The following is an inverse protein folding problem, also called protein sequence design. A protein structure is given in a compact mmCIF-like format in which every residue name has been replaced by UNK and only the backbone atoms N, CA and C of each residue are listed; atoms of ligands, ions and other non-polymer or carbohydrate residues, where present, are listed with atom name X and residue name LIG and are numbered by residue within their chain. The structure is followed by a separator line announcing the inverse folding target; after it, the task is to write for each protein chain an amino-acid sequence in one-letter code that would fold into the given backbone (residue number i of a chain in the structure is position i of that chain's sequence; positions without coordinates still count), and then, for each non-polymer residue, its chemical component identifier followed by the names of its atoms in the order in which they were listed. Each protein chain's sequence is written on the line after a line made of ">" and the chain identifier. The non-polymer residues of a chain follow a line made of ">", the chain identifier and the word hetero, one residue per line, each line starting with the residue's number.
data_IF_431352999380
#
_entry.id   IF_431352999380
#
_cell.length_a   1.000
_cell.length_b   1.000
_cell.length_c   1.000
_cell.angle_alpha   90.00
_cell.angle_beta   90.00
_cell.angle_gamma   90.00
#
_symmetry.space_group_name_H-M   'P 1'
#
loop_
_entity.id
_entity.type
_entity.pdbx_description
1 polymer ?
#
# COMPACT_ATOMS: atom_id res chain seq x y z
N UNK A 1 20.72 26.37 34.22
CA UNK A 1 20.78 25.80 33.32
C UNK A 1 21.15 24.37 33.12
N UNK A 2 19.27 23.76 33.33
CA UNK A 2 19.40 22.43 33.67
C UNK A 2 19.64 21.74 31.69
N UNK A 3 20.58 20.63 31.57
CA UNK A 3 20.56 19.94 30.57
C UNK A 3 19.13 19.24 30.57
N UNK A 4 18.58 19.30 29.04
CA UNK A 4 17.16 18.65 28.91
C UNK A 4 18.21 17.60 28.17
N UNK A 5 18.51 16.59 28.56
CA UNK A 5 18.92 15.57 28.03
C UNK A 5 17.70 14.96 27.33
N UNK A 6 17.33 15.16 26.01
CA UNK A 6 16.57 14.09 25.55
C UNK A 6 15.99 12.77 25.78
N UNK A 7 14.81 12.97 26.75
CA UNK A 7 14.41 11.69 27.32
C UNK A 7 15.21 10.45 26.33
N UNK A 8 15.98 9.40 26.34
CA UNK A 8 15.83 8.08 25.42
C UNK A 8 14.17 7.28 25.20
N UNK A 9 13.98 8.00 24.42
CA UNK A 9 12.27 7.72 23.92
C UNK A 9 12.57 6.13 23.33
N UNK A 10 12.63 4.95 23.82
CA UNK A 10 12.19 3.90 23.13
C UNK A 10 10.91 3.57 22.74
N UNK A 11 11.84 3.95 20.76
CA UNK A 11 10.37 3.61 19.82
C UNK A 11 9.13 2.62 19.96
N UNK A 12 9.79 1.34 20.26
CA UNK A 12 8.71 0.41 20.12
C UNK A 12 7.76 0.64 21.36
N UNK A 13 8.29 1.26 22.93
CA UNK A 13 7.58 1.22 23.64
C UNK A 13 6.01 2.53 23.77
N UNK A 14 6.65 3.90 22.91
CA UNK A 14 5.74 4.49 22.33
C UNK A 14 4.45 4.26 21.49
N UNK A 15 5.37 2.95 20.69
CA UNK A 15 4.01 2.41 20.16
C UNK A 15 3.05 1.78 20.58
N UNK A 16 2.80 1.15 21.25
CA UNK A 16 1.90 0.43 22.09
C UNK A 16 1.20 1.74 23.32
N UNK A 17 1.28 2.88 23.23
CA UNK A 17 0.88 4.10 24.02
C UNK A 17 -0.17 4.54 22.54
N UNK A 18 0.73 4.91 21.24
CA UNK A 18 0.11 5.54 20.42
C UNK A 18 -1.35 4.58 19.88
N UNK A 19 -0.69 3.11 19.99
CA UNK A 19 -2.01 2.32 19.77
C UNK A 19 -3.29 2.50 20.86
N UNK A 20 -2.82 2.57 21.68
CA UNK A 20 -4.09 2.69 22.83
C UNK A 20 -4.54 4.49 22.80
N UNK A 21 -3.89 5.15 22.17
CA UNK A 21 -4.69 6.46 21.99
C UNK A 21 -5.00 6.42 20.81
N UNK A 22 -4.87 5.75 19.95
CA UNK A 22 -5.74 5.87 18.36
C UNK A 22 -6.67 4.90 18.72
N UNK A 23 -7.19 3.91 19.68
CA UNK A 23 -8.06 3.09 20.04
C UNK A 23 -9.04 3.82 20.75
N UNK A 24 -8.67 4.62 21.91
CA UNK A 24 -9.44 5.86 22.22
C UNK A 24 -10.52 6.39 21.38
N UNK A 25 -9.76 6.74 20.31
CA UNK A 25 -10.52 7.97 19.47
C UNK A 25 -10.86 7.41 18.19
N UNK A 26 -11.47 6.63 18.26
CA UNK A 26 -12.52 6.14 16.75
C UNK A 26 -13.06 6.99 15.50
N UNK A 27 -12.93 8.21 16.19
CA UNK A 27 -13.19 9.13 14.94
C UNK A 27 -12.03 9.33 13.92
N UNK A 28 -10.75 9.23 14.68
CA UNK A 28 -9.43 8.93 13.64
C UNK A 28 -9.59 7.75 12.53
N UNK A 29 -10.08 6.52 12.99
CA UNK A 29 -10.26 5.22 12.32
C UNK A 29 -11.18 5.70 11.27
N UNK A 30 -12.45 6.10 11.84
CA UNK A 30 -13.59 6.38 11.20
C UNK A 30 -13.00 7.35 9.57
N UNK A 31 -12.81 8.32 9.88
CA UNK A 31 -11.49 9.21 8.85
C UNK A 31 -10.86 8.27 7.85
N UNK A 32 -10.13 7.48 8.43
CA UNK A 32 -9.25 6.89 7.87
C UNK A 32 -9.73 5.59 6.94
N UNK A 33 -11.00 5.29 7.24
CA UNK A 33 -11.73 3.86 7.07
C UNK A 33 -13.14 4.67 5.45
N UNK A 34 -13.58 5.99 6.18
CA UNK A 34 -14.54 6.43 5.25
C UNK A 34 -13.84 7.05 3.90
N UNK A 35 -12.24 7.58 3.66
CA UNK A 35 -11.81 8.07 2.73
C UNK A 35 -11.82 7.08 1.46
N UNK A 36 -10.54 5.72 2.12
CA UNK A 36 -10.57 4.64 1.98
C UNK A 36 -11.32 3.76 0.96
N UNK A 37 -12.59 3.27 1.88
CA UNK A 37 -14.01 2.82 1.25
C UNK A 37 -14.50 3.74 0.29
N UNK A 38 -14.76 5.04 1.15
CA UNK A 38 -15.40 6.11 -0.54
C UNK A 38 -14.87 5.89 -1.68
N UNK A 39 -13.66 5.33 -1.54
CA UNK A 39 -12.81 5.40 -2.98
C UNK A 39 -12.84 3.89 -3.34
N UNK A 40 -12.54 2.87 -2.30
CA UNK A 40 -12.16 1.41 -2.76
C UNK A 40 -13.37 0.77 -3.07
N UNK A 41 -14.79 1.10 -2.65
CA UNK A 41 -15.73 -0.21 -2.80
C UNK A 41 -16.31 0.68 -4.22
N UNK A 42 -16.49 1.92 -4.45
CA UNK A 42 -17.24 2.25 -5.82
C UNK A 42 -15.82 1.79 -6.92
N UNK A 43 -14.52 2.01 -6.77
CA UNK A 43 -13.45 1.36 -7.70
C UNK A 43 -14.18 -0.28 -7.93
N UNK A 44 -13.84 -0.89 -6.70
CA UNK A 44 -14.14 -2.38 -6.72
C UNK A 44 -15.10 -3.04 -7.54
N UNK A 45 -16.81 -1.79 -6.99
CA UNK A 45 -17.63 -2.03 -8.49
C UNK A 45 -17.53 -1.65 -9.32
N UNK A 46 -16.92 -0.89 -10.03
CA UNK A 46 -16.77 -0.54 -11.42
C UNK A 46 -15.62 -1.64 -11.96
N UNK A 47 -14.66 -1.88 -11.08
CA UNK A 47 -13.75 -3.35 -11.67
C UNK A 47 -15.38 -4.41 -12.00
N UNK A 48 -15.30 -4.67 -10.86
CA UNK A 48 -16.38 -5.87 -11.32
C UNK A 48 -17.09 -6.21 -12.54
N UNK A 49 -18.27 -4.63 -12.33
CA UNK A 49 -18.66 -4.49 -13.83
C UNK A 49 -18.07 -4.78 -15.08
N UNK A 50 -17.19 -3.91 -15.28
CA UNK A 50 -15.85 -4.29 -16.03
C UNK A 50 -15.80 -6.01 -16.63
N UNK A 51 -15.37 -6.53 -15.45
CA UNK A 51 -15.20 -8.43 -15.33
C UNK A 51 -16.61 -8.43 -15.78
N UNK A 52 -17.18 -7.96 -15.37
CA UNK A 52 -18.87 -9.07 -15.33
C UNK A 52 -19.40 -8.54 -17.42
N UNK A 53 -18.99 -7.40 -17.85
CA UNK A 53 -19.13 -7.27 -19.07
C UNK A 53 -17.98 -7.66 -20.29
N UNK A 54 -16.86 -8.21 -19.72
CA UNK A 54 -15.96 -8.68 -20.88
C UNK A 54 -16.41 -10.04 -20.14
N UNK A 55 -16.59 -10.67 -19.57
CA UNK A 55 -17.49 -12.26 -19.42
C UNK A 55 -18.56 -12.41 -20.06
N UNK A 56 -18.99 -11.87 -20.08
CA UNK A 56 -21.05 -11.75 -20.77
C UNK A 56 -20.28 -11.78 -22.05
N UNK A 57 -19.22 -10.92 -23.05
CA UNK A 57 -18.97 -10.95 -24.36
C UNK A 57 -18.04 -11.83 -24.66
N UNK A 58 -17.05 -12.59 -23.38
CA UNK A 58 -15.82 -13.42 -23.73
C UNK A 58 -15.86 -14.33 -22.71
N UNK A 59 -16.88 -15.30 -22.69
CA UNK A 59 -17.50 -16.47 -21.71
C UNK A 59 -16.08 -17.50 -21.41
N UNK A 60 -15.76 -17.39 -20.13
CA UNK A 60 -14.31 -18.45 -19.68
C UNK A 60 -14.53 -19.85 -20.43
N UNK A 61 -15.57 -20.31 -20.85
CA UNK A 61 -15.68 -21.72 -21.42
C UNK A 61 -14.62 -21.76 -22.84
N UNK A 62 -14.91 -20.59 -23.44
CA UNK A 62 -14.05 -20.62 -24.73
C UNK A 62 -12.89 -19.86 -24.95
N UNK A 63 -12.37 -19.84 -23.62
CA UNK A 63 -10.98 -19.77 -23.64
C UNK A 63 -10.10 -20.83 -23.33
N UNK A 64 -10.74 -21.98 -22.95
CA UNK A 64 -10.33 -22.96 -22.57
C UNK A 64 -10.10 -22.86 -20.78
N UNK A 65 -10.20 -22.24 -20.02
CA UNK A 65 -9.55 -21.97 -18.68
C UNK A 65 -10.07 -23.34 -18.18
N UNK A 66 -11.02 -24.06 -18.51
CA UNK A 66 -11.10 -25.50 -17.78
C UNK A 66 -10.78 -26.37 -18.16
N UNK A 67 -9.74 -26.28 -19.49
CA UNK A 67 -8.90 -27.25 -19.31
C UNK A 67 -7.43 -27.28 -18.25
N UNK A 68 -7.54 -26.20 -17.27
CA UNK A 68 -6.26 -25.94 -16.38
C UNK A 68 -6.30 -27.33 -15.53
N UNK A 69 -5.31 -28.06 -15.31
CA UNK A 69 -5.10 -29.46 -14.74
C UNK A 69 -4.17 -29.06 -13.39
N UNK A 70 -4.25 -29.29 -12.40
CA UNK A 70 -3.84 -29.04 -11.10
C UNK A 70 -2.54 -30.36 -11.38
N UNK A 71 -2.64 -31.55 -11.92
CA UNK A 71 -2.04 -32.77 -11.98
C UNK A 71 -0.95 -32.40 -13.23
N UNK A 72 -1.06 -31.78 -14.41
CA UNK A 72 0.32 -31.16 -15.05
C UNK A 72 0.67 -29.76 -15.11
N UNK A 73 1.36 -29.57 -14.29
CA UNK A 73 1.62 -27.62 -14.31
C UNK A 73 2.08 -27.31 -15.49
N UNK A 74 2.54 -27.97 -16.28
CA UNK A 74 3.18 -27.28 -17.30
C UNK A 74 2.21 -27.00 -18.44
N UNK A 75 1.58 -28.19 -18.82
CA UNK A 75 0.39 -27.80 -19.91
C UNK A 75 -0.37 -26.72 -19.25
N UNK A 76 -0.77 -26.56 -17.84
CA UNK A 76 -1.39 -25.50 -17.09
C UNK A 76 -0.75 -24.45 -17.24
N UNK A 77 0.18 -24.00 -17.30
CA UNK A 77 0.72 -22.91 -17.65
C UNK A 77 0.48 -22.21 -19.21
N UNK A 78 0.93 -23.60 -20.05
CA UNK A 78 0.82 -22.68 -21.25
C UNK A 78 -0.96 -22.60 -21.41
N UNK A 79 -1.94 -23.29 -20.94
CA UNK A 79 -3.17 -22.61 -20.84
C UNK A 79 -3.73 -21.69 -20.47
N UNK A 80 -3.13 -21.21 -18.87
CA UNK A 80 -3.06 -19.95 -18.52
C UNK A 80 -2.23 -18.76 -19.58
N UNK A 81 -1.32 -19.11 -20.13
CA UNK A 81 -0.53 -18.02 -21.13
C UNK A 81 -1.65 -18.19 -22.57
N UNK A 82 -2.08 -19.05 -22.65
CA UNK A 82 -3.35 -18.81 -23.60
C UNK A 82 -4.49 -17.60 -23.04
N UNK A 83 -5.27 -18.22 -22.52
CA UNK A 83 -6.20 -17.46 -22.08
C UNK A 83 -5.22 -16.05 -21.82
N UNK A 84 -4.36 -15.71 -20.97
CA UNK A 84 -3.82 -14.40 -20.64
C UNK A 84 -3.75 -13.57 -21.73
N UNK A 85 -2.92 -14.53 -23.22
CA UNK A 85 -3.14 -13.28 -24.40
C UNK A 85 -4.63 -12.99 -25.15
N UNK A 86 -5.57 -14.24 -24.75
CA UNK A 86 -6.99 -13.68 -25.28
C UNK A 86 -7.47 -12.75 -24.62
N UNK A 87 -7.36 -12.78 -23.24
CA UNK A 87 -7.91 -11.62 -22.25
C UNK A 87 -7.42 -10.29 -22.06
N UNK A 88 -6.20 -10.38 -22.50
CA UNK A 88 -4.72 -9.07 -22.93
C UNK A 88 -5.09 -7.60 -23.23
N UNK A 89 -5.77 -8.09 -24.81
CA UNK A 89 -6.28 -6.65 -25.65
C UNK A 89 -7.08 -5.95 -25.43
N UNK A 90 -8.11 -6.93 -24.90
CA UNK A 90 -9.50 -6.57 -24.07
C UNK A 90 -9.51 -5.89 -22.42
N UNK A 91 -8.80 -6.30 -21.46
CA UNK A 91 -8.45 -5.43 -20.04
C UNK A 91 -7.89 -4.47 -20.81
N UNK A 92 -6.72 -4.20 -21.28
CA UNK A 92 -5.66 -3.56 -21.71
C UNK A 92 -6.91 -1.95 -22.25
N UNK A 93 -8.09 -2.23 -23.11
CA UNK A 93 -8.77 -1.62 -23.77
C UNK A 93 -9.48 -0.81 -22.38
N UNK A 94 -9.84 -1.17 -21.12
CA UNK A 94 -10.20 -1.16 -20.34
C UNK A 94 -9.71 -0.32 -18.75
N UNK A 95 -8.39 -1.01 -19.40
CA UNK A 95 -7.10 -0.20 -18.09
C UNK A 95 -6.94 1.24 -18.72
N UNK A 96 -6.86 1.53 -19.73
CA UNK A 96 -6.39 2.56 -20.56
C UNK A 96 -7.21 4.10 -20.30
N UNK A 97 -8.55 3.70 -19.83
CA UNK A 97 -9.42 4.66 -19.28
C UNK A 97 -9.37 4.50 -17.75
N UNK A 98 -9.88 3.64 -17.36
CA UNK A 98 -9.83 3.08 -15.59
C UNK A 98 -8.52 3.31 -15.00
N UNK A 99 -7.64 3.11 -15.17
CA UNK A 99 -6.18 3.44 -14.25
C UNK A 99 -5.56 4.97 -14.32
N UNK A 100 -6.11 5.55 -15.65
CA UNK A 100 -5.97 7.22 -15.48
C UNK A 100 -7.17 7.31 -14.51
N UNK A 101 -8.41 7.46 -14.76
CA UNK A 101 -9.68 7.54 -13.75
C UNK A 101 -9.38 7.42 -12.44
N UNK A 102 -9.03 6.16 -11.87
CA UNK A 102 -8.76 5.39 -10.51
C UNK A 102 -7.38 6.32 -9.82
N UNK A 103 -6.53 6.63 -10.59
CA UNK A 103 -5.21 7.20 -10.19
C UNK A 103 -5.66 8.43 -10.29
N UNK A 104 -6.26 9.59 -10.79
CA UNK A 104 -7.13 10.50 -10.46
C UNK A 104 -7.79 10.69 -9.27
N UNK A 105 -9.19 9.74 -9.00
CA UNK A 105 -9.84 9.96 -8.06
C UNK A 105 -8.90 9.56 -6.41
N UNK A 106 -8.15 8.23 -6.90
CA UNK A 106 -7.12 8.17 -5.55
C UNK A 106 -6.54 9.47 -5.09
N UNK A 107 -5.88 10.22 -5.79
CA UNK A 107 -4.79 11.72 -5.41
C UNK A 107 -6.10 12.13 -5.00
N UNK A 108 -7.22 12.56 -5.67
CA UNK A 108 -8.08 13.28 -4.93
C UNK A 108 -8.42 12.94 -3.71
N UNK A 109 -8.86 11.55 -3.43
CA UNK A 109 -9.42 11.56 -2.06
C UNK A 109 -8.20 10.45 -0.45
N UNK A 110 -7.46 10.94 -1.26
CA UNK A 110 -6.54 10.16 -0.54
C UNK A 110 -5.51 11.75 -0.06
N UNK A 111 -5.24 12.69 -0.86
CA UNK A 111 -5.38 13.74 -0.40
C UNK A 111 -6.48 14.93 0.50
N UNK A 112 -7.77 14.41 0.45
CA UNK A 112 -8.26 15.08 1.42
C UNK A 112 -8.79 14.35 2.54
N UNK A 113 -8.60 12.99 2.35
CA UNK A 113 -8.50 12.01 3.89
C UNK A 113 -7.34 12.03 4.83
N UNK A 114 -5.95 12.09 3.92
CA UNK A 114 -5.03 12.16 5.05
C UNK A 114 -4.93 13.46 5.69
N UNK A 115 -5.00 14.83 4.16
CA UNK A 115 -4.95 16.22 5.30
C UNK A 115 -6.27 16.81 6.49
N UNK A 116 -7.20 15.85 6.08
CA UNK A 116 -8.13 16.13 7.26
C UNK A 116 -7.92 15.26 8.76
N UNK A 117 -7.44 13.78 8.06
CA UNK A 117 -7.10 13.09 9.52
C UNK A 117 -5.49 13.74 10.07
N UNK A 118 -4.67 14.22 9.41
CA UNK A 118 -3.49 14.98 9.98
C UNK A 118 -4.19 16.73 10.87
N UNK A 119 -4.95 17.40 10.48
CA UNK A 119 -5.98 18.55 10.96
C UNK A 119 -6.67 17.50 12.28
N UNK A 120 -7.44 16.72 12.81
CA UNK A 120 -7.74 16.24 13.22
C UNK A 120 -6.98 15.85 14.59
N UNK A 121 -5.64 14.81 14.04
CA UNK A 121 -4.78 14.41 15.05
C UNK A 121 -3.74 15.72 15.69
N UNK A 122 -3.58 16.80 14.75
CA UNK A 122 -3.08 18.07 15.53
C UNK A 122 -3.63 19.31 15.94
N UNK A 123 -5.11 19.03 15.84
CA UNK A 123 -6.06 20.10 16.69
C UNK A 123 -6.81 19.49 18.11
N UNK A 124 -6.05 18.61 18.45
CA UNK A 124 -7.01 17.65 19.72
C UNK A 124 -5.62 17.08 20.89
N UNK A 125 -4.38 17.40 20.34
CA UNK A 125 -2.78 16.86 21.56
C UNK A 125 -2.10 17.86 20.95
N UNK A 126 -2.07 18.75 20.02
CA UNK A 126 -0.50 19.22 19.84
C UNK A 126 -0.72 20.23 21.06
N UNK A 127 0.31 20.52 21.56
CA UNK A 127 0.69 21.71 22.74
C UNK A 127 0.69 23.01 21.92
N UNK A 128 0.61 24.15 22.25
CA UNK A 128 0.15 25.49 22.01
C UNK A 128 1.11 26.09 20.82
N UNK A 129 2.36 25.66 21.08
CA UNK A 129 3.87 25.83 20.33
C UNK A 129 3.18 25.20 19.05
N UNK A 130 2.87 24.05 17.89
CA UNK A 130 2.67 23.91 17.28
C UNK A 130 1.43 24.60 16.73
N UNK A 131 1.01 25.97 16.28
CA UNK A 131 -0.18 26.27 15.92
C UNK A 131 -0.70 25.11 14.95
N UNK A 132 -2.18 25.79 14.61
CA UNK A 132 -2.92 24.67 13.74
C UNK A 132 -2.63 24.28 12.46
N UNK A 133 -2.43 22.91 12.27
CA UNK A 133 -2.40 22.40 11.00
C UNK A 133 -3.36 23.57 10.03
N UNK A 134 -2.64 23.78 8.68
CA UNK A 134 -3.53 24.16 7.98
C UNK A 134 -3.90 23.44 7.14
N UNK A 135 -5.14 23.31 6.42
CA UNK A 135 -5.83 22.75 5.50
C UNK A 135 -5.42 22.83 4.13
N UNK A 136 -4.41 21.89 4.04
CA UNK A 136 -3.74 22.28 2.50
C UNK A 136 -3.88 21.18 1.62
N UNK A 137 -5.16 20.81 1.22
CA UNK A 137 -5.58 19.94 0.22
C UNK A 137 -4.35 19.39 -1.28
N UNK A 138 -4.15 20.46 -1.88
CA UNK A 138 -3.55 20.99 -3.24
C UNK A 138 -1.85 20.50 -3.12
N UNK A 139 -1.44 20.57 -2.09
CA UNK A 139 -0.15 20.40 -1.35
C UNK A 139 0.02 18.78 -1.23
N UNK A 140 -1.26 18.14 -0.46
CA UNK A 140 -0.78 17.07 0.15
C UNK A 140 -1.68 15.97 -1.66
N UNK A 141 -2.17 16.31 -2.26
CA UNK A 141 -2.77 15.98 -3.77
C UNK A 141 -1.57 15.71 -4.69
N UNK A 142 -0.63 17.30 -4.62
CA UNK A 142 0.89 17.38 -5.82
C UNK A 142 1.81 15.90 -5.23
N UNK A 143 1.70 15.80 -3.70
CA UNK A 143 2.72 14.74 -3.04
C UNK A 143 2.39 13.24 -3.16
N UNK A 144 0.71 13.24 -3.25
CA UNK A 144 0.41 11.43 -3.48
C UNK A 144 0.68 11.44 -4.65
N UNK A 145 0.18 12.26 -6.15
CA UNK A 145 0.47 11.90 -7.26
C UNK A 145 1.75 11.84 -7.81
N UNK A 146 2.90 12.43 -7.03
CA UNK A 146 4.56 12.64 -7.16
C UNK A 146 4.91 10.86 -6.77
N UNK A 147 3.96 10.07 -5.35
CA UNK A 147 4.28 9.07 -4.92
C UNK A 147 3.46 8.00 -5.96
N UNK A 148 2.41 8.20 -6.49
CA UNK A 148 2.24 7.32 -7.16
C UNK A 148 2.69 6.78 -8.70
N UNK A 149 3.07 8.44 -9.40
CA UNK A 149 3.90 8.39 -10.24
C UNK A 149 5.48 7.40 -10.00
N UNK A 150 5.98 7.56 -8.90
CA UNK A 150 7.18 6.73 -8.48
C UNK A 150 6.63 5.27 -8.31
N UNK A 151 5.67 5.03 -7.98
CA UNK A 151 5.45 3.61 -7.77
C UNK A 151 5.07 3.46 -9.52
N UNK A 152 3.73 4.00 -10.04
CA UNK A 152 4.02 3.54 -11.27
C UNK A 152 5.47 2.91 -12.63
N UNK A 153 6.08 4.20 -12.33
CA UNK A 153 7.97 4.10 -13.08
C UNK A 153 8.41 2.78 -12.23
N UNK A 154 8.14 2.55 -10.89
CA UNK A 154 8.50 1.02 -10.29
C UNK A 154 8.18 -0.15 -10.97
N UNK A 155 7.13 0.09 -10.97
CA UNK A 155 6.57 -1.18 -11.56
C UNK A 155 6.42 -1.21 -13.30
N UNK A 156 6.26 -0.43 -13.81
CA UNK A 156 6.88 -0.22 -15.10
C UNK A 156 8.12 -1.08 -15.63
N UNK A 157 9.15 -0.12 -14.49
CA UNK A 157 10.89 -0.88 -15.21
C UNK A 157 10.85 -1.97 -14.19
N UNK A 158 10.14 -2.59 -13.11
CA UNK A 158 10.20 -3.51 -12.87
C UNK A 158 9.51 -5.02 -13.87
N UNK A 159 8.65 -4.56 -14.19
CA UNK A 159 7.70 -5.65 -15.53
C UNK A 159 8.21 -5.72 -16.53
N UNK A 160 9.40 -4.32 -16.83
CA UNK A 160 10.51 -4.36 -18.50
C UNK A 160 11.29 -5.26 -18.00
N UNK A 161 12.00 -4.96 -16.83
CA UNK A 161 13.11 -5.93 -16.69
C UNK A 161 12.52 -7.89 -16.54
N UNK A 162 11.64 -7.93 -16.01
CA UNK A 162 10.76 -9.27 -15.99
C UNK A 162 10.93 -9.30 -17.40
N UNK A 163 10.20 -8.93 -18.75
CA UNK A 163 10.43 -9.44 -19.64
C UNK A 163 11.58 -9.55 -20.27
N UNK A 164 12.74 -8.79 -19.81
CA UNK A 164 13.68 -9.03 -20.59
C UNK A 164 14.33 -10.49 -20.01
N UNK A 165 14.47 -10.50 -18.52
CA UNK A 165 14.76 -11.71 -17.91
C UNK A 165 14.06 -12.99 -18.73
N UNK A 166 12.71 -12.98 -18.50
CA UNK A 166 12.49 -14.00 -19.77
C UNK A 166 12.25 -14.05 -21.10
N UNK A 167 12.92 -13.22 -22.00
CA UNK A 167 13.44 -13.41 -23.39
C UNK A 167 15.31 -13.73 -23.37
N UNK A 168 15.85 -13.42 -22.49
CA UNK A 168 17.07 -14.26 -22.63
C UNK A 168 17.32 -15.34 -22.15
N UNK A 169 16.35 -15.77 -20.88
CA UNK A 169 16.53 -17.22 -20.54
C UNK A 169 15.33 -18.01 -21.18
N UNK A 170 14.52 -17.92 -21.66
CA UNK A 170 13.30 -18.55 -22.36
C UNK A 170 13.45 -18.27 -24.03
N UNK A 171 14.15 -19.18 -24.26
CA UNK A 171 14.68 -18.90 -25.69
C UNK A 171 13.37 -20.14 -26.44
N UNK A 172 12.80 -20.26 -27.35
CA UNK A 172 11.92 -20.68 -28.49
C UNK A 172 13.25 -21.46 -29.06
N UNK A 173 12.58 -23.01 -29.11
CA UNK A 173 13.42 -24.08 -29.56
C UNK A 173 14.76 -24.35 -28.54
N UNK A 174 14.78 -24.03 -27.40
CA UNK A 174 16.12 -24.33 -26.72
C UNK A 174 15.66 -24.70 -25.41
N UNK A 175 16.50 -25.74 -24.51
CA UNK A 175 15.30 -26.43 -23.20
C UNK A 175 15.67 -24.53 -22.20
N UNK A 176 14.84 -24.48 -22.01
CA UNK A 176 14.62 -22.87 -21.17
C UNK A 176 15.23 -23.13 -19.72
N UNK A 177 16.06 -22.27 -19.74
CA UNK A 177 17.32 -21.44 -18.30
C UNK A 177 16.09 -21.61 -17.62
N UNK A 178 15.48 -22.14 -16.72
CA UNK A 178 14.59 -21.65 -15.34
C UNK A 178 15.17 -21.04 -13.92
N UNK A 179 16.30 -21.55 -13.93
CA UNK A 179 17.50 -21.93 -12.78
C UNK A 179 18.10 -19.87 -13.24
N UNK A 180 18.24 -19.79 -14.63
CA UNK A 180 18.93 -18.09 -14.57
C UNK A 180 17.94 -17.03 -15.07
N UNK A 181 16.76 -17.47 -15.29
CA UNK A 181 15.50 -17.07 -14.70
C UNK A 181 14.90 -16.67 -13.83
N UNK A 182 15.17 -17.37 -12.92
CA UNK A 182 14.54 -17.28 -11.16
C UNK A 182 15.12 -16.49 -10.84
N UNK A 183 16.88 -16.75 -10.83
CA UNK A 183 18.15 -16.04 -10.48
C UNK A 183 17.55 -14.77 -10.81
N UNK A 184 17.24 -14.23 -12.12
CA UNK A 184 17.20 -12.56 -12.26
C UNK A 184 15.98 -12.07 -11.80
N UNK A 185 15.14 -13.07 -12.00
CA UNK A 185 13.84 -12.50 -11.10
C UNK A 185 13.59 -12.28 -9.81
N UNK A 186 14.55 -12.89 -8.76
CA UNK A 186 14.68 -12.54 -7.44
C UNK A 186 15.37 -11.55 -7.50
N UNK A 187 16.60 -11.40 -7.87
CA UNK A 187 17.65 -10.10 -7.54
C UNK A 187 17.05 -8.69 -8.49
N UNK A 188 15.55 -8.96 -9.52
CA UNK A 188 15.17 -7.56 -9.55
C UNK A 188 13.97 -7.14 -9.08
N UNK A 189 13.40 -8.36 -8.40
CA UNK A 189 12.12 -8.39 -7.85
C UNK A 189 13.10 -7.50 -6.20
N UNK A 190 13.60 -7.93 -6.05
CA UNK A 190 14.51 -7.46 -4.87
C UNK A 190 14.74 -6.32 -4.75
N UNK A 191 15.82 -5.80 -5.88
CA UNK A 191 16.46 -4.67 -6.46
C UNK A 191 15.21 -3.74 -6.22
N UNK A 192 14.22 -3.61 -7.32
CA UNK A 192 13.13 -2.55 -7.42
C UNK A 192 11.88 -2.59 -6.16
N UNK A 193 12.14 -3.27 -5.27
CA UNK A 193 11.29 -3.40 -4.02
C UNK A 193 11.82 -2.90 -3.21
N UNK A 194 13.76 -2.82 -2.97
CA UNK A 194 14.81 -1.94 -2.01
C UNK A 194 14.76 -0.60 -2.57
N UNK A 195 14.55 -0.20 -4.00
CA UNK A 195 15.24 0.73 -4.78
C UNK A 195 13.51 1.74 -4.27
N UNK A 196 12.58 1.23 -4.34
CA UNK A 196 10.92 1.58 -3.90
C UNK A 196 10.55 1.88 -2.70
N UNK A 197 11.26 1.03 -1.80
CA UNK A 197 11.26 1.71 -0.38
C UNK A 197 12.31 2.30 0.10
N UNK A 198 13.15 2.89 -0.30
CA UNK A 198 13.94 3.83 -0.12
C UNK A 198 13.34 5.21 -0.85
N UNK A 199 13.09 5.32 -1.86
CA UNK A 199 12.71 6.21 -2.77
C UNK A 199 11.01 7.01 -2.33
N UNK A 200 10.28 5.97 -1.61
CA UNK A 200 8.95 6.04 -1.14
C UNK A 200 8.83 6.55 0.10
N UNK A 201 10.18 6.40 0.38
CA UNK A 201 10.11 7.35 1.83
C UNK A 201 10.18 8.57 1.55
N UNK A 202 11.09 9.61 0.90
CA UNK A 202 11.26 11.00 0.61
C UNK A 202 9.77 11.18 0.53
N UNK A 203 8.91 10.67 -0.23
CA UNK A 203 7.36 11.48 -0.38
C UNK A 203 6.48 11.28 0.38
N UNK A 204 6.82 10.31 1.31
CA UNK A 204 5.87 9.75 2.67
C UNK A 204 6.48 10.99 3.92
N UNK A 205 7.47 11.50 3.89
CA UNK A 205 7.47 12.38 5.36
C UNK A 205 7.36 13.60 4.55
N UNK A 206 7.79 13.92 2.88
CA UNK A 206 7.65 15.10 2.52
C UNK A 206 6.20 15.68 3.04
N UNK A 207 5.04 14.75 2.82
CA UNK A 207 3.52 15.32 3.08
C UNK A 207 3.38 15.85 4.78
N UNK A 208 4.14 15.50 5.24
CA UNK A 208 4.03 15.78 6.70
C UNK A 208 4.94 17.25 6.96
N UNK A 209 6.25 17.25 6.68
CA UNK A 209 6.51 18.75 6.23
C UNK A 209 6.30 19.51 5.49
N UNK A 210 5.35 19.26 4.55
CA UNK A 210 4.85 20.26 3.65
C UNK A 210 3.46 20.98 4.64
N UNK A 211 3.03 19.52 5.51
CA UNK A 211 1.97 19.92 6.05
C UNK A 211 1.86 21.11 7.71
N UNK A 212 3.17 20.28 8.50
CA UNK A 212 3.29 20.70 9.54
C UNK A 212 4.69 22.28 9.68
N UNK A 213 5.25 22.75 8.41
CA UNK A 213 6.27 23.39 7.99
C UNK A 213 5.60 24.93 7.28
N UNK A 214 4.57 24.40 6.77
CA UNK A 214 4.04 25.37 5.44
C UNK A 214 4.83 25.60 4.40
N UNK A 215 5.85 24.65 4.01
CA UNK A 215 6.73 24.73 2.80
C UNK A 215 5.88 24.69 1.60
N UNK A 216 6.32 24.81 0.47
CA UNK A 216 6.17 24.20 -0.62
C UNK A 216 6.31 22.82 -0.89
N UNK A 217 6.04 22.14 -2.12
CA UNK A 217 5.79 21.02 -2.51
C UNK A 217 7.77 20.46 -2.45
N UNK A 218 8.73 20.73 -3.29
CA UNK A 218 9.54 20.61 -3.66
C UNK A 218 11.03 21.35 -2.35
N UNK A 219 10.45 21.96 -1.95
CA UNK A 219 11.32 22.40 -0.53
C UNK A 219 11.22 21.36 0.33
N UNK A 220 9.71 20.85 0.69
CA UNK A 220 9.61 19.76 1.55
C UNK A 220 10.69 18.38 0.99
N UNK A 221 9.84 18.01 -0.41
CA UNK A 221 10.79 17.29 -0.88
C UNK A 221 12.52 17.25 -0.64
N UNK A 222 13.19 18.59 -0.55
CA UNK A 222 14.54 18.33 -0.60
C UNK A 222 14.63 18.11 0.93
N UNK A 223 14.12 19.07 2.11
CA UNK A 223 13.65 19.01 3.24
C UNK A 223 13.72 17.44 4.10
N UNK A 224 12.91 16.52 3.26
CA UNK A 224 12.88 15.25 3.82
C UNK A 224 13.77 14.41 3.60
N UNK A 225 14.96 14.79 2.20
CA UNK A 225 15.88 14.22 2.10
C UNK A 225 17.60 14.34 3.48
N UNK A 226 17.10 15.90 4.29
CA UNK A 226 18.28 16.57 5.19
C UNK A 226 17.42 15.80 6.48
N UNK A 227 16.51 15.04 6.31
CA UNK A 227 16.61 14.71 7.78
C UNK A 227 17.77 13.73 8.54
N UNK A 228 18.06 14.74 9.60
CA UNK A 228 19.36 13.87 10.28
C UNK A 228 19.11 12.50 10.69
N UNK A 229 19.97 11.88 10.83
CA UNK A 229 20.23 10.02 11.33
C UNK A 229 19.11 9.40 12.08
N UNK A 230 19.43 10.45 13.21
CA UNK A 230 18.33 9.81 14.31
C UNK A 230 17.08 9.87 13.87
N UNK A 231 16.47 10.92 13.35
CA UNK A 231 14.80 11.16 13.45
C UNK A 231 14.29 9.71 11.93
N UNK A 232 15.30 9.79 11.05
CA UNK A 232 14.93 8.60 9.81
C UNK A 232 15.36 7.21 11.02
N UNK A 233 16.07 7.19 11.88
CA UNK A 233 16.12 5.52 11.79
C UNK A 233 14.99 5.65 13.31
N UNK A 234 14.50 6.17 14.00
CA UNK A 234 12.94 5.99 14.44
C UNK A 234 12.24 5.80 14.33
N UNK A 235 11.69 6.37 12.68
CA UNK A 235 10.68 6.00 12.23
C UNK A 235 10.66 4.76 10.98
N UNK A 236 12.34 4.31 10.84
CA UNK A 236 12.78 3.07 10.22
C UNK A 236 11.91 2.28 11.16
N UNK A 237 12.45 2.08 12.46
CA UNK A 237 12.07 1.28 13.41
C UNK A 237 10.50 1.01 13.51
N UNK A 238 10.11 1.83 13.30
CA UNK A 238 8.56 2.24 13.64
C UNK A 238 8.01 1.56 12.59
N UNK A 239 8.40 1.84 11.26
CA UNK A 239 7.19 0.80 10.12
C UNK A 239 8.47 -0.46 9.38
N UNK A 240 9.26 -0.54 10.14
CA UNK A 240 9.79 -2.02 10.20
C UNK A 240 8.71 -2.92 11.05
N UNK A 241 8.09 -2.73 12.46
CA UNK A 241 7.21 -3.32 13.18
C UNK A 241 6.17 -2.88 12.31
N UNK A 242 5.69 -2.15 11.87
CA UNK A 242 4.64 -2.06 11.57
C UNK A 242 4.21 -3.08 10.06
N UNK A 243 5.33 -3.26 9.12
CA UNK A 243 5.68 -3.98 8.36
C UNK A 243 5.25 -5.58 8.68
N UNK A 244 6.30 -5.85 10.00
CA UNK A 244 6.14 -7.06 10.48
C UNK A 244 4.39 -7.50 10.95
N UNK A 245 3.64 -6.43 11.77
CA UNK A 245 2.53 -6.31 11.81
C UNK A 245 1.32 -6.42 10.70
N UNK A 246 1.53 -5.80 9.55
CA UNK A 246 0.96 -6.18 8.00
C UNK A 246 1.06 -7.30 7.62
N UNK A 247 2.55 -7.86 7.63
CA UNK A 247 2.61 -9.17 7.27
C UNK A 247 1.70 -10.54 7.95
N UNK A 248 1.59 -9.96 9.32
CA UNK A 248 1.17 -11.08 10.52
C UNK A 248 -0.32 -11.07 9.90
N UNK A 249 -1.18 -9.62 10.26
CA UNK A 249 -2.11 -9.65 9.50
C UNK A 249 -2.64 -10.72 8.09
N UNK A 250 -1.47 -10.36 7.22
CA UNK A 250 -1.97 -11.23 6.02
C UNK A 250 -2.37 -12.23 6.29
N UNK A 251 -1.09 -13.04 6.53
CA UNK A 251 -0.91 -14.58 7.32
C UNK A 251 -2.57 -15.04 8.05
N UNK A 252 -2.93 -13.84 9.04
CA UNK A 252 -3.51 -14.26 9.49
C UNK A 252 -5.12 -14.21 8.87
N UNK A 253 -5.05 -13.46 8.05
CA UNK A 253 -6.49 -13.65 6.82
C UNK A 253 -6.37 -14.57 5.78
N UNK A 254 -5.59 -15.32 5.32
CA UNK A 254 -5.26 -15.99 4.71
C UNK A 254 -5.35 -17.51 5.30
N UNK A 255 -4.97 -17.39 6.42
CA UNK A 255 -5.68 -18.64 7.67
C UNK A 255 -6.95 -18.99 7.64
N UNK A 256 -7.73 -17.61 8.19
CA UNK A 256 -9.17 -17.83 8.15
C UNK A 256 -9.55 -17.78 6.95
N UNK A 257 -8.95 -17.41 6.09
CA UNK A 257 -9.84 -17.95 4.47
C UNK A 257 -9.53 -19.03 4.22
N UNK A 258 -8.48 -20.17 4.41
CA UNK A 258 -8.12 -21.09 3.59
C UNK A 258 -8.93 -22.43 5.16
N UNK A 259 -8.91 -21.93 5.94
CA UNK A 259 -9.60 -22.94 7.43
C UNK A 259 -10.90 -23.64 7.32
N UNK A 260 -11.61 -23.09 6.39
CA UNK A 260 -12.64 -23.86 5.84
C UNK A 260 -12.87 -24.49 4.80
N UNK A 261 -12.16 -24.19 4.39
CA UNK A 261 -11.95 -25.25 2.85
C UNK A 261 -11.72 -26.82 3.20
N UNK A 262 -11.37 -27.50 4.05
CA UNK A 262 -11.30 -29.06 4.25
C UNK A 262 -12.57 -29.41 4.63
N UNK A 263 -13.53 -28.11 4.70
CA UNK A 263 -15.38 -28.34 5.36
C UNK A 263 -16.08 -28.05 4.20
N UNK A 264 -15.30 -27.96 2.87
CA UNK A 264 -16.56 -27.48 2.26
C UNK A 264 -17.56 -28.40 1.49
N UNK A 265 -17.36 -29.60 1.45
CA UNK A 265 -19.02 -30.89 1.87
C UNK A 265 -19.99 -30.47 2.62
N UNK A 266 -19.55 -30.20 4.28
CA UNK A 266 -20.28 -29.99 5.05
C UNK A 266 -20.93 -28.61 5.25
N UNK A 267 -20.17 -27.43 4.94
CA UNK A 267 -20.38 -26.33 5.21
C UNK A 267 -21.20 -25.82 3.90
N UNK A 268 -20.40 -26.04 2.73
CA UNK A 268 -21.28 -25.71 1.42
C UNK A 268 -20.32 -24.36 1.02
N UNK A 269 -20.08 -23.79 -0.68
CA UNK A 269 -19.90 -22.96 -0.97
C UNK A 269 -19.73 -21.56 -0.52
N UNK A 270 -21.17 -21.17 -0.03
CA UNK A 270 -21.54 -19.97 0.24
C UNK A 270 -20.83 -19.61 1.43
N UNK A 271 -20.66 -20.51 2.70
CA UNK A 271 -19.95 -20.35 3.69
C UNK A 271 -18.36 -19.99 3.75
N UNK A 272 -17.88 -20.53 2.60
CA UNK A 272 -16.95 -20.42 2.02
C UNK A 272 -16.32 -18.82 1.69
N UNK A 273 -17.35 -17.82 0.83
CA UNK A 273 -17.50 -17.09 0.32
C UNK A 273 -17.69 -16.11 1.47
N UNK A 274 -18.33 -16.40 2.34
CA UNK A 274 -18.81 -15.38 3.78
C UNK A 274 -17.50 -15.38 5.03
N UNK A 275 -16.39 -16.57 4.96
CA UNK A 275 -15.48 -16.70 5.36
C UNK A 275 -14.64 -15.76 4.87
N UNK A 276 -14.59 -15.75 3.61
CA UNK A 276 -13.51 -15.10 3.04
C UNK A 276 -13.70 -13.44 2.90
N UNK A 277 -14.99 -12.86 3.10
CA UNK A 277 -15.60 -12.11 2.64
C UNK A 277 -15.14 -11.14 4.06
N UNK A 278 -15.98 -11.50 5.58
CA UNK A 278 -15.59 -11.30 6.65
C UNK A 278 -14.06 -11.05 6.97
N UNK A 279 -13.39 -12.21 6.74
CA UNK A 279 -11.95 -12.20 7.05
C UNK A 279 -11.17 -10.99 6.02
N UNK A 280 -11.13 -11.00 4.79
CA UNK A 280 -10.99 -9.28 4.01
C UNK A 280 -11.51 -8.25 4.74
N UNK A 281 -12.65 -8.36 5.31
CA UNK A 281 -12.97 -6.89 5.72
C UNK A 281 -12.40 -6.50 7.13
N UNK A 282 -12.38 -7.45 8.14
CA UNK A 282 -11.95 -7.44 8.94
C UNK A 282 -10.14 -7.43 8.99
N UNK A 283 -9.20 -7.41 8.24
CA UNK A 283 -8.18 -7.27 7.48
C UNK A 283 -8.07 -5.94 7.02
N UNK A 284 -9.68 -5.40 6.11
CA UNK A 284 -9.22 -3.71 5.77
C UNK A 284 -9.26 -2.86 7.07
N UNK A 285 -9.90 -3.18 7.61
CA UNK A 285 -10.36 -2.48 8.76
C UNK A 285 -9.21 -2.19 10.09
N UNK A 286 -8.52 -3.99 10.17
CA UNK A 286 -7.20 -3.69 11.12
C UNK A 286 -6.01 -2.88 10.39
N UNK A 287 -5.63 -3.14 9.02
CA UNK A 287 -4.57 -2.12 8.69
C UNK A 287 -4.64 -0.97 8.46
N UNK A 288 -6.07 -0.76 8.27
CA UNK A 288 -6.66 1.11 8.26
C UNK A 288 -6.32 1.32 9.55
N UNK A 289 -6.43 0.90 10.81
CA UNK A 289 -6.28 0.93 12.24
C UNK A 289 -4.70 1.38 12.32
N UNK A 290 -4.09 0.74 11.93
CA UNK A 290 -2.62 -0.03 11.65
C UNK A 290 -1.61 1.51 11.22
N UNK A 291 -2.72 1.93 10.04
CA UNK A 291 -2.29 3.22 9.35
C UNK A 291 -2.03 4.63 10.25
N UNK A 292 -3.24 4.60 10.91
CA UNK A 292 -3.71 5.71 11.64
C UNK A 292 -2.83 5.81 12.65
N UNK A 293 -1.99 4.69 13.67
CA UNK A 293 -1.55 4.46 14.53
C UNK A 293 -0.09 4.82 13.90
N UNK A 294 0.14 4.62 12.90
CA UNK A 294 1.90 5.05 12.31
C UNK A 294 1.93 6.45 12.20
N UNK A 295 0.62 7.24 11.72
CA UNK A 295 0.08 8.82 11.19
C UNK A 295 0.87 9.38 12.47
N UNK A 296 0.27 9.08 13.81
CA UNK A 296 0.01 9.23 14.74
C UNK A 296 1.61 9.19 15.45
N UNK A 297 2.40 7.99 15.27
CA UNK A 297 3.42 7.97 15.84
C UNK A 297 4.88 8.84 14.91
N UNK A 298 4.09 8.93 13.77
CA UNK A 298 5.32 9.99 12.94
C UNK A 298 5.14 11.89 13.38
N UNK A 299 3.74 12.16 13.88
CA UNK A 299 3.20 13.18 14.03
C UNK A 299 4.04 13.59 15.38
N UNK A 300 4.16 12.51 16.48
CA UNK A 300 4.54 12.66 17.72
C UNK A 300 6.33 12.90 17.79
N UNK A 301 7.20 11.92 17.40
CA UNK A 301 8.31 11.93 17.17
C UNK A 301 8.61 13.39 16.65
N UNK A 302 7.93 13.52 15.37
CA UNK A 302 8.13 15.02 14.55
C UNK A 302 8.20 16.31 15.77
N UNK A 303 7.15 16.38 16.46
CA UNK A 303 7.27 16.81 17.37
C UNK A 303 8.76 16.69 18.86
N UNK A 304 8.81 15.90 18.96
CA UNK A 304 10.10 15.35 20.05
C UNK A 304 11.34 16.03 19.58
N UNK A 305 11.62 15.64 18.22
CA UNK A 305 12.65 15.82 17.34
C UNK A 305 12.79 17.52 16.94
N UNK A 306 12.05 18.10 16.21
CA UNK A 306 11.81 18.99 15.65
C UNK A 306 11.70 20.44 16.87
N UNK A 307 10.68 20.02 17.85
CA UNK A 307 10.43 21.34 19.02
C UNK A 307 11.51 21.34 19.57
N UNK A 308 11.77 20.19 20.65
CA UNK A 308 13.28 20.34 20.87
C UNK A 308 13.98 20.91 20.59
N UNK A 309 14.74 21.30 18.91
CA UNK A 309 16.00 21.50 18.55
C UNK A 309 15.52 23.08 18.23
N UNK A 310 14.16 23.60 18.48
CA UNK A 310 13.83 25.12 18.00
C UNK A 310 13.87 25.89 19.14
N UNK A 311 13.74 25.23 20.69
CA UNK A 311 14.46 25.92 21.44
C UNK A 311 15.70 26.08 22.28
#
# INVERSE_FOLDING_TARGET
>A
MADVRARPVRGTQLLVEHISDVFRRPSLLGIELAWRWLFGIPFLFVCWQQIQRLLTVYPLDTSGFDAVSLQDPWASSLQIANVISYYQPHVLAVMQWLLPAAALAWVVLSGLGRNWLLVRLSGQDAPSAVGKVPFRPLTMMALQAGWLILLGLTYWGWFRSMQWAAATHILVGAEPDLVGYFVWAIFLSLGFFTAFALLSWPFSIAAFVALLEHRSVFSALGQSLRLGKQFTGKLAEVNLVMGIVKLALLVLTMVFSSAPVPFVEEVGPGALHVAMAVSLIVYCIANDFFQAVRLKAFLEFWMVYRCANAN
#
